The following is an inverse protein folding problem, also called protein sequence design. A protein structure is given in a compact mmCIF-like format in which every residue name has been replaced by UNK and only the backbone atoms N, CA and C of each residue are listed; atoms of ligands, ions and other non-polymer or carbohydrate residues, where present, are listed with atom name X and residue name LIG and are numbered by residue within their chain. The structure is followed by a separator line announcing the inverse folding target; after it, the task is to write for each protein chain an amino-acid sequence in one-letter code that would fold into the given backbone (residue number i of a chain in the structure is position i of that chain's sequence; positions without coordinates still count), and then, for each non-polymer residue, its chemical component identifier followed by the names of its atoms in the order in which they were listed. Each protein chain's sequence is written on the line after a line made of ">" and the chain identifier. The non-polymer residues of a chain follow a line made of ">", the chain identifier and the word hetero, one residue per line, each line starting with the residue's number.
data_IF_541102872786
#
_entry.id   IF_541102872786
#
_cell.length_a   1.000
_cell.length_b   1.000
_cell.length_c   1.000
_cell.angle_alpha   90.00
_cell.angle_beta   90.00
_cell.angle_gamma   90.00
#
_symmetry.space_group_name_H-M   'P 1'
#
loop_
_entity.id
_entity.type
_entity.pdbx_description
1 polymer ?
#
# COMPACT_ATOMS: atom_id res chain seq x y z
N UNK A 1 13.81 -10.75 -1.16
CA UNK A 1 12.65 -11.25 -1.35
C UNK A 1 12.26 -11.82 -2.78
N UNK A 2 11.92 -13.49 -2.22
CA UNK A 2 11.43 -13.98 -4.13
C UNK A 2 9.55 -13.80 -4.48
N UNK A 3 9.14 -12.86 -4.42
CA UNK A 3 7.99 -12.33 -4.72
C UNK A 3 7.62 -12.16 -6.28
N UNK A 4 7.19 -12.99 -7.02
CA UNK A 4 7.00 -12.58 -8.61
C UNK A 4 6.42 -11.09 -8.46
N UNK A 5 6.81 -10.24 -9.74
CA UNK A 5 5.94 -8.92 -9.92
C UNK A 5 4.24 -9.11 -9.48
N UNK A 6 4.11 -9.77 -10.60
CA UNK A 6 2.33 -9.41 -10.49
C UNK A 6 1.48 -9.93 -9.18
N UNK A 7 2.51 -10.69 -8.13
CA UNK A 7 1.94 -10.95 -7.10
C UNK A 7 2.48 -9.89 -5.80
N UNK A 8 3.03 -8.89 -5.73
CA UNK A 8 3.56 -7.96 -5.28
C UNK A 8 2.22 -7.01 -4.44
N UNK A 9 2.27 -7.04 -3.00
CA UNK A 9 1.36 -6.34 -2.92
C UNK A 9 2.55 -4.83 -1.99
N UNK A 10 1.84 -3.40 -2.24
CA UNK A 10 2.59 -2.45 -2.14
C UNK A 10 3.26 -2.20 -0.28
N UNK A 11 4.03 -2.06 -0.41
CA UNK A 11 4.02 -1.59 0.99
C UNK A 11 4.48 -0.23 1.24
N UNK A 12 4.93 0.64 -0.01
CA UNK A 12 5.65 1.44 -0.16
C UNK A 12 5.02 2.94 -0.19
N UNK A 13 5.34 3.93 -0.90
CA UNK A 13 4.49 4.80 -1.37
C UNK A 13 5.18 5.42 -2.71
N UNK A 14 4.77 6.28 -3.82
CA UNK A 14 5.39 7.13 -4.97
C UNK A 14 6.74 7.50 -4.01
N UNK A 15 7.52 7.21 -5.36
CA UNK A 15 8.86 7.72 -4.78
C UNK A 15 9.63 7.14 -3.81
N UNK A 16 9.18 6.15 -2.70
CA UNK A 16 10.06 5.79 -1.54
C UNK A 16 11.35 5.03 -2.24
N UNK A 17 12.30 5.46 -1.36
CA UNK A 17 13.75 4.72 -1.34
C UNK A 17 13.60 3.56 -1.08
N UNK A 18 15.10 3.04 -1.27
CA UNK A 18 15.45 1.64 -1.14
C UNK A 18 15.43 1.47 0.48
N UNK A 19 16.18 2.42 1.44
CA UNK A 19 16.28 2.15 2.99
C UNK A 19 15.02 2.31 3.54
N UNK A 20 14.15 3.67 3.07
CA UNK A 20 12.77 3.82 3.77
C UNK A 20 11.47 2.48 3.75
N UNK A 21 11.83 1.78 2.25
CA UNK A 21 11.19 0.66 1.82
C UNK A 21 11.88 -0.30 2.91
N UNK A 22 13.02 -0.30 3.05
CA UNK A 22 13.41 -1.67 3.99
C UNK A 22 13.89 -0.96 5.74
N UNK A 23 13.42 -0.01 6.10
CA UNK A 23 13.26 0.69 7.05
C UNK A 23 11.40 0.30 7.54
N UNK A 24 10.39 -0.37 6.63
CA UNK A 24 9.57 -0.85 7.41
C UNK A 24 9.55 -2.10 7.15
N UNK A 25 10.53 -2.70 7.20
CA UNK A 25 10.53 -3.92 6.99
C UNK A 25 10.11 -4.97 5.63
N UNK A 26 9.91 -4.04 4.38
CA UNK A 26 9.70 -5.00 3.77
C UNK A 26 10.58 -4.54 2.37
N UNK A 27 10.16 -5.59 1.39
CA UNK A 27 11.23 -6.05 0.40
C UNK A 27 11.48 -5.07 -1.00
N UNK A 28 12.56 -4.56 -1.66
CA UNK A 28 12.62 -3.96 -2.31
C UNK A 28 13.14 -4.04 -3.57
N UNK A 29 12.66 -4.03 -4.94
CA UNK A 29 13.07 -4.31 -6.11
C UNK A 29 13.01 -3.69 -7.21
N UNK A 30 13.63 -2.71 -7.83
CA UNK A 30 13.57 -1.71 -8.99
C UNK A 30 14.48 -2.20 -10.06
N UNK A 31 15.08 -3.39 -10.03
CA UNK A 31 14.94 -4.08 -11.41
C UNK A 31 14.38 -4.29 -13.19
N UNK A 32 12.55 -3.88 -11.99
CA UNK A 32 11.74 -4.35 -13.22
C UNK A 32 11.33 -3.10 -12.91
N UNK A 33 10.88 -2.26 -14.51
CA UNK A 33 10.29 -0.76 -14.40
C UNK A 33 8.44 -1.31 -14.55
N UNK A 34 7.79 -0.02 -14.17
CA UNK A 34 6.57 -0.04 -14.12
C UNK A 34 5.43 -1.16 -13.08
N UNK A 35 6.52 -1.53 -12.04
CA UNK A 35 5.77 -2.36 -11.23
C UNK A 35 5.90 -1.97 -9.88
N UNK A 36 5.87 -2.59 -8.66
CA UNK A 36 6.03 -2.36 -7.19
C UNK A 36 6.97 -2.40 -7.15
N UNK A 37 7.94 -1.66 -7.01
CA UNK A 37 9.24 -1.42 -6.32
C UNK A 37 9.45 -2.17 -4.75
N UNK A 38 8.43 -1.26 -4.01
CA UNK A 38 8.53 -2.00 -2.67
C UNK A 38 7.31 -2.61 -1.82
N UNK A 39 7.73 -3.70 -1.77
CA UNK A 39 6.25 -4.61 -1.34
C UNK A 39 6.95 -5.48 -0.26
N UNK A 40 5.44 -6.15 0.47
CA UNK A 40 5.53 -7.23 1.56
C UNK A 40 6.40 -8.48 1.08
N UNK A 41 6.42 -8.96 2.03
CA UNK A 41 7.15 -10.53 1.79
C UNK A 41 5.83 -11.48 1.36
N UNK A 42 6.56 -12.72 0.82
CA UNK A 42 5.82 -13.61 0.24
C UNK A 42 4.39 -14.03 1.66
N UNK A 43 4.55 -13.96 2.77
CA UNK A 43 3.79 -14.06 3.94
C UNK A 43 3.07 -13.21 4.74
N UNK A 44 3.56 -11.85 4.45
CA UNK A 44 2.83 -10.80 5.14
C UNK A 44 2.12 -9.99 4.13
N UNK A 45 1.84 -10.45 2.78
CA UNK A 45 1.70 -9.54 1.17
C UNK A 45 0.24 -9.67 1.35
N UNK A 46 -0.31 -11.13 1.36
CA UNK A 46 -1.73 -11.79 1.27
C UNK A 46 -2.29 -11.30 2.72
N UNK A 47 -1.91 -10.83 3.69
CA UNK A 47 -2.22 -10.66 5.03
C UNK A 47 -2.97 -8.97 4.67
N UNK A 48 -1.75 -8.29 4.50
CA UNK A 48 -2.09 -6.72 3.75
C UNK A 48 -3.03 -6.56 2.99
N UNK A 49 -2.92 -7.22 1.69
CA UNK A 49 -4.09 -7.61 0.73
C UNK A 49 -5.87 -7.38 1.57
N UNK A 50 -5.85 -8.25 2.32
CA UNK A 50 -7.00 -8.62 3.34
C UNK A 50 -7.59 -7.64 3.64
N UNK A 51 -6.73 -7.11 4.59
CA UNK A 51 -6.41 -5.77 5.74
C UNK A 51 -7.64 -4.54 5.28
N UNK A 52 -6.68 -4.53 3.63
CA UNK A 52 -7.11 -3.36 2.74
C UNK A 52 -8.58 -3.71 2.01
N UNK A 53 -9.18 -4.70 1.80
CA UNK A 53 -9.96 -5.60 1.23
C UNK A 53 -11.33 -4.94 1.83
N UNK A 54 -12.27 -5.26 0.82
CA UNK A 54 -13.92 -4.25 1.68
C UNK A 54 -14.64 -3.65 0.60
N UNK A 55 -15.71 -4.05 0.64
CA UNK A 55 -16.60 -2.75 -0.10
C UNK A 55 -16.39 -1.16 -0.26
N UNK A 56 -15.97 -1.02 -1.04
CA UNK A 56 -15.59 1.08 -1.18
C UNK A 56 -16.55 1.81 -0.38
N UNK A 57 -17.75 1.65 -0.56
CA UNK A 57 -18.54 2.66 -0.20
C UNK A 57 -18.74 2.22 1.24
N UNK A 58 -18.70 1.09 2.17
CA UNK A 58 -18.53 1.25 3.87
C UNK A 58 -16.80 1.36 4.35
N UNK A 59 -16.49 1.81 3.22
CA UNK A 59 -14.89 2.22 3.98
C UNK A 59 -15.36 3.14 4.95
N UNK A 60 -14.39 3.35 6.28
CA UNK A 60 -14.42 3.95 7.20
C UNK A 60 -13.05 4.85 6.91
N UNK A 61 -13.34 6.68 7.60
CA UNK A 61 -12.03 7.33 6.96
C UNK A 61 -10.99 7.16 7.29
N UNK A 62 -9.76 7.50 6.78
CA UNK A 62 -8.90 7.42 8.33
C UNK A 62 -7.64 8.72 7.22
N UNK A 63 -8.75 10.07 6.93
CA UNK A 63 -7.75 10.71 6.90
C UNK A 63 -8.26 12.20 6.90
N UNK A 64 -7.75 13.05 5.73
CA UNK A 64 -8.54 14.20 5.20
C UNK A 64 -8.35 14.49 3.90
N UNK A 65 -9.36 15.55 3.54
CA UNK A 65 -9.77 16.16 2.75
C UNK A 65 -8.04 16.20 1.78
N UNK A 66 -7.58 15.80 0.33
CA UNK A 66 -6.54 16.06 -0.13
C UNK A 66 -4.96 15.30 0.45
N UNK A 67 -5.65 14.30 1.66
CA UNK A 67 -4.26 13.23 1.94
C UNK A 67 -3.61 12.57 1.04
N UNK A 68 -2.48 13.03 0.92
CA UNK A 68 -1.43 12.13 0.02
C UNK A 68 -1.63 10.49 0.19
N UNK A 69 -1.34 9.55 -0.54
CA UNK A 69 -0.86 8.14 -0.22
C UNK A 69 0.34 8.10 0.42
N UNK A 70 0.90 8.72 0.65
CA UNK A 70 2.52 8.32 1.62
C UNK A 70 1.83 9.17 2.94
N UNK A 71 1.16 10.08 3.25
CA UNK A 71 0.63 10.45 4.59
C UNK A 71 -0.10 9.43 5.08
N UNK A 72 -1.21 9.12 4.37
CA UNK A 72 -2.33 7.89 4.35
C UNK A 72 -1.56 6.22 4.72
N UNK A 73 -0.85 6.11 3.98
CA UNK A 73 -0.28 4.79 4.54
C UNK A 73 1.01 5.15 5.91
N UNK A 74 1.65 6.21 6.17
CA UNK A 74 2.52 6.50 7.54
C UNK A 74 1.58 6.66 8.79
N UNK A 75 -0.47 6.77 8.15
CA UNK A 75 -1.16 7.17 9.57
C UNK A 75 -1.57 5.43 9.80
N UNK A 76 -0.62 4.28 8.77
CA UNK A 76 -1.02 2.99 9.30
C UNK A 76 -2.46 2.33 8.00
N UNK A 77 -2.73 3.15 7.34
CA UNK A 77 -4.06 3.22 6.77
C UNK A 77 -3.96 2.47 5.40
N UNK A 78 -4.97 1.98 5.02
CA UNK A 78 -4.80 1.75 3.60
C UNK A 78 -5.57 2.90 2.45
N UNK A 79 -4.65 3.49 0.93
CA UNK A 79 -5.00 4.17 0.41
C UNK A 79 -5.39 3.38 -1.18
N UNK A 80 -6.34 3.98 -1.71
CA UNK A 80 -6.70 3.32 -2.79
C UNK A 80 -7.76 4.74 -3.78
N UNK A 81 -7.63 5.28 -4.71
CA UNK A 81 -7.89 6.55 -5.09
C UNK A 81 -8.75 5.80 -6.22
N UNK A 82 -8.54 4.60 -6.70
CA UNK A 82 -9.33 3.96 -8.22
C UNK A 82 -10.93 4.29 -8.10
N UNK A 83 -11.43 4.95 -7.30
CA UNK A 83 -13.09 4.74 -7.31
C UNK A 83 -12.87 6.12 -6.79
N UNK A 84 -14.26 7.02 -7.52
CA UNK A 84 -14.62 8.25 -7.36
C UNK A 84 -15.78 8.30 -6.60
N UNK A 85 -15.73 9.11 -5.20
CA UNK A 85 -16.78 9.67 -4.85
C UNK A 85 -16.67 8.78 -3.01
N UNK A 86 -15.79 7.73 -3.13
CA UNK A 86 -15.82 7.33 -1.70
C UNK A 86 -14.16 7.60 -1.14
N UNK A 87 -13.81 6.81 0.00
CA UNK A 87 -12.65 7.51 0.90
C UNK A 87 -11.53 6.88 0.49
N UNK A 88 -10.70 7.55 0.05
CA UNK A 88 -9.95 7.13 -0.44
C UNK A 88 -8.11 6.79 0.08
N UNK A 89 -8.36 7.65 1.30
CA UNK A 89 -7.90 7.08 3.20
C UNK A 89 -8.67 6.12 3.86
N UNK A 90 -8.31 4.74 3.99
CA UNK A 90 -9.55 4.14 5.03
C UNK A 90 -8.52 3.62 5.58
N UNK A 91 -9.16 2.99 7.11
CA UNK A 91 -8.87 2.39 7.55
C UNK A 91 -8.92 0.74 7.80
N UNK A 92 -8.32 -0.25 7.95
CA UNK A 92 -7.82 -1.51 8.00
C UNK A 92 -9.08 -2.04 8.49
N UNK A 93 -9.61 -3.24 7.61
CA UNK A 93 -10.40 -4.02 8.32
C UNK A 93 -9.94 -5.14 9.55
#
# INVERSE_FOLDING_TARGET
>A
CAVAPADRVDCGYPTITEADCKAKSCCFDSSIINVIWCFYTASEGPLKKLECSGDPYKRKDCGFPGITEKQCKQNGCCFDPSIVGVKWCYTRT
#
